data_IF_142318625535
#
_entry.id   IF_142318625535
#
_cell.length_a   1.000
_cell.length_b   1.000
_cell.length_c   1.000
_cell.angle_alpha   90.00
_cell.angle_beta   90.00
_cell.angle_gamma   90.00
#
_symmetry.space_group_name_H-M   'P 1'
#
loop_
_entity.id
_entity.type
_entity.pdbx_description
1 polymer ?
#
# COMPACT_ATOMS: atom_id res chain seq x y z
N UNK A 1 0.06 13.97 7.63
CA UNK A 1 -0.08 14.58 6.53
C UNK A 1 0.20 14.33 5.39
N UNK A 2 -0.40 14.01 4.43
CA UNK A 2 -0.07 13.50 3.08
C UNK A 2 0.49 14.55 2.29
N UNK A 3 2.01 14.62 1.94
CA UNK A 3 2.41 15.25 1.14
C UNK A 3 2.94 14.81 -0.23
N UNK A 4 1.60 16.26 -0.75
CA UNK A 4 1.62 15.77 -2.03
C UNK A 4 2.32 16.29 -3.20
N UNK A 5 2.94 15.48 -3.79
CA UNK A 5 4.44 15.78 -4.67
C UNK A 5 4.00 15.55 -6.01
N UNK A 6 4.63 16.59 -7.48
CA UNK A 6 4.21 16.19 -8.83
C UNK A 6 4.91 15.12 -9.24
N UNK A 7 4.27 14.39 -10.45
CA UNK A 7 4.69 13.23 -10.70
C UNK A 7 6.54 13.65 -11.66
N UNK A 8 7.86 13.16 -10.85
CA UNK A 8 8.85 13.65 -11.57
C UNK A 8 8.95 13.29 -12.95
N UNK A 9 8.09 12.34 -13.59
CA UNK A 9 7.96 11.67 -15.04
C UNK A 9 7.17 12.05 -15.82
N UNK A 10 6.27 13.11 -15.51
CA UNK A 10 5.67 13.94 -16.04
C UNK A 10 5.02 15.57 -15.68
N UNK A 11 5.95 16.41 -16.96
CA UNK A 11 5.36 17.74 -16.12
C UNK A 11 3.79 18.24 -16.46
N UNK A 12 3.22 17.26 -16.75
CA UNK A 12 1.61 18.44 -15.99
C UNK A 12 0.32 18.44 -15.41
N UNK A 13 0.11 19.33 -15.64
CA UNK A 13 -0.90 19.59 -14.22
C UNK A 13 -1.68 18.63 -13.75
N UNK A 14 -2.05 18.75 -12.47
CA UNK A 14 -1.54 18.01 -11.29
C UNK A 14 -1.92 16.69 -11.39
N UNK A 15 -1.01 15.35 -11.77
CA UNK A 15 -1.45 14.15 -11.32
C UNK A 15 -0.23 14.25 -9.56
N UNK A 16 -0.97 14.86 -8.32
CA UNK A 16 -1.07 14.55 -7.80
C UNK A 16 -0.95 13.62 -6.99
N UNK A 17 0.58 13.34 -6.57
CA UNK A 17 1.19 11.88 -5.95
C UNK A 17 0.82 11.73 -4.56
N UNK A 18 0.29 11.12 -4.32
CA UNK A 18 -0.34 11.00 -2.47
C UNK A 18 1.04 9.82 -1.73
N UNK A 19 1.70 10.38 -0.93
CA UNK A 19 2.57 9.89 -0.21
C UNK A 19 1.73 8.76 1.09
N UNK A 20 1.42 7.30 0.41
CA UNK A 20 0.81 6.72 1.50
C UNK A 20 1.64 5.63 2.18
N UNK A 21 2.00 5.78 3.51
CA UNK A 21 2.78 4.96 4.16
C UNK A 21 2.10 3.54 5.09
N UNK A 22 2.29 2.61 5.05
CA UNK A 22 1.62 1.28 5.86
C UNK A 22 2.36 1.36 6.91
N UNK A 23 2.14 1.45 8.47
CA UNK A 23 3.22 1.17 9.21
C UNK A 23 2.74 0.39 10.46
N UNK A 24 3.60 -0.53 10.55
CA UNK A 24 2.88 -1.62 11.69
C UNK A 24 4.21 -1.68 12.48
N UNK A 25 3.86 -2.28 13.80
CA UNK A 25 4.25 -2.37 14.97
C UNK A 25 3.62 -3.74 15.29
N UNK A 26 5.10 -4.84 14.97
CA UNK A 26 4.38 -6.01 15.46
C UNK A 26 5.32 -6.19 16.93
N UNK A 27 4.32 -7.23 17.37
CA UNK A 27 3.85 -7.08 18.77
C UNK A 27 5.19 -8.20 19.35
N UNK A 28 5.71 -8.08 21.06
CA UNK A 28 6.59 -9.05 21.37
C UNK A 28 5.93 -10.69 21.05
N UNK A 29 4.46 -10.68 20.99
CA UNK A 29 3.59 -11.90 21.53
C UNK A 29 4.32 -13.07 20.16
N UNK A 30 4.08 -14.41 20.48
CA UNK A 30 4.75 -15.08 19.14
C UNK A 30 3.12 -15.02 18.04
N UNK A 31 2.87 -13.95 17.12
CA UNK A 31 1.99 -13.55 16.14
C UNK A 31 2.85 -13.75 14.92
N UNK A 32 2.12 -14.68 14.10
CA UNK A 32 2.63 -13.55 12.80
C UNK A 32 1.93 -13.07 11.70
N UNK A 33 2.07 -12.01 11.69
CA UNK A 33 1.64 -10.93 11.14
C UNK A 33 2.13 -10.43 9.32
N UNK A 34 1.22 -10.76 8.70
CA UNK A 34 1.52 -10.51 7.09
C UNK A 34 0.92 -9.44 6.74
N UNK A 35 1.38 -8.89 5.83
CA UNK A 35 0.80 -7.90 5.12
C UNK A 35 0.74 -8.39 3.37
N UNK A 36 -0.40 -7.93 2.94
CA UNK A 36 -0.22 -8.21 1.30
C UNK A 36 -1.59 -6.90 1.12
N UNK A 37 -0.77 -5.72 0.48
CA UNK A 37 -1.60 -4.48 -0.26
C UNK A 37 -2.17 -4.88 -1.01
N UNK A 38 -3.47 -4.70 -1.23
CA UNK A 38 -3.90 -4.56 -2.96
C UNK A 38 -4.99 -2.79 -2.72
N UNK A 39 -4.40 -2.24 -3.31
CA UNK A 39 -4.67 -1.20 -3.96
C UNK A 39 -5.86 -0.72 -4.84
N UNK A 40 -6.66 -0.12 -4.63
CA UNK A 40 -7.52 0.72 -5.88
C UNK A 40 -7.68 1.54 -6.10
N UNK A 41 -7.23 2.55 -7.14
CA UNK A 41 -7.21 3.75 -6.73
C UNK A 41 -8.68 4.87 -7.24
N UNK A 42 -9.41 4.00 -7.77
CA UNK A 42 -10.40 4.63 -8.31
C UNK A 42 -11.48 3.32 -7.99
N UNK A 43 -12.59 3.70 -8.02
CA UNK A 43 -13.94 2.71 -8.13
C UNK A 43 -14.51 1.94 -9.13
N UNK A 44 -13.86 0.68 -9.11
CA UNK A 44 -14.27 -0.23 -10.25
C UNK A 44 -12.83 -0.14 -11.62
N UNK A 45 -12.02 0.34 -11.43
CA UNK A 45 -10.36 0.46 -11.58
C UNK A 45 -9.72 -0.73 -10.74
N UNK A 46 -8.40 -0.68 -11.76
CA UNK A 46 -7.56 -2.25 -11.92
C UNK A 46 -6.54 -2.19 -10.28
N UNK A 47 -6.64 -3.18 -9.67
CA UNK A 47 -6.10 -3.36 -8.40
C UNK A 47 -3.90 -3.56 -8.52
N UNK A 48 -3.61 -2.88 -7.77
CA UNK A 48 -2.45 -2.73 -7.81
C UNK A 48 -2.24 -3.91 -6.30
N UNK A 49 -1.13 -4.58 -6.84
CA UNK A 49 -0.32 -5.43 -5.96
C UNK A 49 0.88 -5.57 -5.85
N UNK A 50 0.90 -5.65 -4.91
CA UNK A 50 2.87 -5.77 -4.45
C UNK A 50 3.86 -6.49 -5.42
N UNK A 51 4.95 -6.11 -5.66
CA UNK A 51 5.64 -6.92 -6.35
C UNK A 51 6.41 -8.63 -5.72
N UNK A 52 5.98 -8.63 -4.60
CA UNK A 52 6.05 -10.15 -3.56
C UNK A 52 5.06 -10.66 -4.24
N UNK A 53 5.34 -12.30 -4.77
CA UNK A 53 4.69 -13.31 -4.33
C UNK A 53 3.70 -13.56 -3.40
N UNK A 54 2.92 -12.82 -2.91
CA UNK A 54 1.95 -13.08 -2.43
C UNK A 54 2.08 -11.79 -0.83
N UNK A 55 1.42 -12.17 0.56
CA UNK A 55 1.57 -12.33 1.56
C UNK A 55 3.03 -11.93 2.06
N UNK A 56 3.33 -10.71 2.78
CA UNK A 56 4.73 -10.66 3.16
C UNK A 56 4.80 -10.79 5.02
N UNK A 57 5.69 -11.98 5.65
CA UNK A 57 5.44 -11.70 6.48
C UNK A 57 6.38 -10.90 7.38
N UNK A 58 6.06 -10.45 8.12
CA UNK A 58 6.69 -9.48 9.33
C UNK A 58 7.43 -10.13 10.16
N UNK A 59 8.96 -9.60 10.73
CA UNK A 59 9.57 -10.20 11.85
C UNK A 59 8.70 -9.13 12.83
N UNK A 60 8.49 -9.89 14.09
CA UNK A 60 8.06 -9.37 15.87
C UNK A 60 9.04 -8.79 16.02
N UNK A 61 8.49 -8.07 17.15
CA UNK A 61 8.56 -7.00 17.67
C UNK A 61 9.42 -6.09 16.71
N UNK A 62 9.37 -5.22 15.74
CA UNK A 62 9.87 -4.90 14.86
C UNK A 62 9.46 -3.76 14.15
N UNK A 63 9.48 -2.32 14.15
CA UNK A 63 8.57 -1.44 13.31
C UNK A 63 8.93 -1.27 12.08
N UNK A 64 7.78 -1.81 11.27
CA UNK A 64 7.76 -1.97 9.82
C UNK A 64 6.83 -0.23 9.23
N UNK A 65 8.10 -0.40 7.80
CA UNK A 65 7.31 0.73 7.43
C UNK A 65 7.07 0.40 6.08
N UNK A 66 5.96 0.15 4.72
CA UNK A 66 5.29 0.27 3.93
C UNK A 66 5.34 1.05 2.64
N UNK A 67 6.34 1.58 1.85
CA UNK A 67 6.20 2.57 1.17
C UNK A 67 4.90 2.20 0.05
N UNK A 68 3.80 2.71 -0.42
CA UNK A 68 3.27 2.67 -1.72
C UNK A 68 3.44 3.70 -2.38
N UNK A 69 3.70 3.27 -3.87
CA UNK A 69 3.93 3.92 -4.96
C UNK A 69 3.07 5.40 -5.02
N UNK A 70 3.80 6.12 -5.53
CA UNK A 70 3.30 7.90 -5.78
C UNK A 70 2.17 7.55 -6.61
N UNK A 71 2.31 7.21 -7.76
CA UNK A 71 1.45 6.74 -8.52
C UNK A 71 1.03 5.65 -8.67
N UNK A 72 -0.08 5.37 -9.41
CA UNK A 72 -0.48 4.76 -9.88
C UNK A 72 -0.98 4.29 -11.14
N UNK A 73 -0.14 3.86 -12.31
CA UNK A 73 -0.14 3.78 -13.84
C UNK A 73 -0.49 2.46 -14.15
N UNK A 74 -0.96 2.09 -15.05
CA UNK A 74 -1.35 0.92 -15.88
C UNK A 74 -0.72 1.96 -17.57
N UNK A 75 -0.54 0.88 -18.43
CA UNK A 75 0.09 1.09 -19.78
C UNK A 75 -1.43 1.92 -20.71
N UNK A 76 -2.30 1.74 -20.43
CA UNK A 76 -3.89 2.85 -20.79
C UNK A 76 -3.55 4.26 -20.34
N UNK A 77 -3.30 4.15 -18.73
CA UNK A 77 -3.89 5.35 -18.14
C UNK A 77 -2.72 5.60 -16.66
N UNK A 78 -2.99 6.60 -16.31
CA UNK A 78 -2.72 7.15 -14.95
C UNK A 78 -3.76 7.25 -13.95
N UNK A 79 -3.76 7.03 -12.65
CA UNK A 79 -5.08 7.02 -11.77
C UNK A 79 -4.63 8.46 -10.83
N UNK A 80 -4.92 9.61 -11.20
CA UNK A 80 -5.13 10.89 -10.54
C UNK A 80 -5.84 10.54 -9.49
N UNK A 81 -5.33 11.20 -8.04
CA UNK A 81 -5.89 11.45 -6.97
C UNK A 81 -7.52 11.21 -6.84
N UNK A 82 -8.45 10.08 -5.97
CA UNK A 82 -9.57 10.06 -5.85
C UNK A 82 -9.30 9.95 -4.30
N UNK A 83 -10.39 10.80 -3.53
CA UNK A 83 -10.67 10.80 -2.31
C UNK A 83 -11.39 9.25 -2.16
N UNK A 84 -11.46 9.28 -2.94
CA UNK A 84 -12.63 7.65 -2.82
C UNK A 84 -11.60 5.82 -2.69
N UNK A 85 -10.16 6.54 -3.24
CA UNK A 85 -9.15 5.53 -3.33
C UNK A 85 -9.69 4.74 -1.78
N UNK A 86 -9.06 3.43 -1.71
CA UNK A 86 -9.19 2.38 -0.41
C UNK A 86 -8.47 1.59 -0.83
N UNK A 87 -7.60 0.96 0.59
CA UNK A 87 -7.42 -0.05 1.02
C UNK A 87 -8.40 -1.67 0.70
N UNK A 88 -8.23 -2.48 -0.29
CA UNK A 88 -8.84 -3.52 0.48
C UNK A 88 -8.68 -4.22 1.34
N UNK A 89 -9.91 -4.96 1.45
CA UNK A 89 -9.51 -6.18 2.56
C UNK A 89 -8.56 -7.49 2.72
N UNK A 90 -7.99 -7.40 3.47
CA UNK A 90 -6.80 -8.58 3.64
C UNK A 90 -5.58 -7.76 3.23
N UNK A 91 -5.47 -6.40 3.39
CA UNK A 91 -4.25 -5.83 3.39
C UNK A 91 -3.45 -6.72 4.27
N UNK A 92 -4.01 -6.87 5.79
CA UNK A 92 -3.23 -6.90 6.79
C UNK A 92 -3.98 -8.51 7.57
N UNK A 93 -3.06 -9.65 8.16
CA UNK A 93 -3.42 -10.66 8.65
C UNK A 93 -2.59 -10.98 9.95
N UNK A 94 -3.36 -11.08 11.06
CA UNK A 94 -2.44 -11.81 12.13
C UNK A 94 -3.17 -12.58 12.59
N UNK A 95 -2.09 -14.05 12.42
CA UNK A 95 -2.38 -15.24 12.97
C UNK A 95 -1.70 -15.31 14.03
N UNK A 96 -2.24 -16.69 15.66
CA UNK A 96 -1.29 -17.15 16.33
C UNK A 96 -0.59 -17.84 15.96
N UNK A 97 0.46 -18.03 16.42
CA UNK A 97 1.45 -19.22 16.02
C UNK A 97 1.20 -20.02 17.17
N UNK A 98 0.54 -21.14 16.90
CA UNK A 98 0.31 -22.76 17.91
C UNK A 98 1.58 -23.06 18.32
N UNK A 99 2.28 -22.77 19.37
CA UNK A 99 2.97 -23.48 19.66
C UNK A 99 2.64 -25.49 19.77
#
# INVERSE_FOLDING_TARGET
MPLYFPCPCRPAKPLTAQLMRIHVVTPKAPVLVTLNPRVQPVMGGPIFISGTKGPTALTQSTYWIMRLPFIYSTNKQNYSENHTGRLLQGVFAVNKIES
#
